data_IF_644247506150
#
_entry.id   IF_644247506150
#
_cell.length_a   1.000
_cell.length_b   1.000
_cell.length_c   1.000
_cell.angle_alpha   90.00
_cell.angle_beta   90.00
_cell.angle_gamma   90.00
#
_symmetry.space_group_name_H-M   'P 1'
#
loop_
_entity.id
_entity.type
_entity.pdbx_description
1 polymer ?
#
# COMPACT_ATOMS: atom_id res chain seq x y z
N UNK A 1 0.81 -4.21 30.96
CA UNK A 1 1.79 -3.80 30.34
C UNK A 1 2.37 -4.47 29.30
N UNK A 2 1.99 -4.05 28.21
CA UNK A 2 2.72 -5.19 26.94
C UNK A 2 3.60 -4.42 26.14
N UNK A 3 5.12 -4.92 25.61
CA UNK A 3 5.83 -4.31 24.93
C UNK A 3 5.93 -4.78 23.73
N UNK A 4 5.70 -3.51 22.87
CA UNK A 4 5.71 -3.99 21.47
C UNK A 4 7.27 -3.35 20.57
N UNK A 5 7.66 -4.08 19.35
CA UNK A 5 9.04 -3.56 19.05
C UNK A 5 8.29 -2.95 17.55
N UNK A 6 8.73 -1.52 17.29
CA UNK A 6 8.31 -1.25 16.03
C UNK A 6 9.39 -1.56 14.77
N UNK A 7 8.88 -0.69 13.49
CA UNK A 7 9.68 -1.16 12.39
C UNK A 7 11.10 -0.29 12.46
N UNK A 8 11.71 0.80 13.67
CA UNK A 8 12.98 1.23 14.02
C UNK A 8 13.04 0.51 15.01
N UNK A 9 12.68 -0.54 15.01
CA UNK A 9 13.61 -1.90 16.64
C UNK A 9 13.40 -1.33 17.43
N UNK A 10 12.68 -0.20 17.87
CA UNK A 10 12.34 0.39 18.92
C UNK A 10 11.31 -0.24 20.92
N UNK A 11 11.34 -0.02 21.23
CA UNK A 11 10.36 -0.76 22.44
C UNK A 11 8.83 0.60 22.30
N UNK A 12 8.11 0.09 22.46
CA UNK A 12 6.84 0.82 22.80
C UNK A 12 5.67 0.39 23.70
N UNK A 13 5.83 0.90 24.88
CA UNK A 13 5.23 0.86 25.77
C UNK A 13 3.66 0.83 25.38
N UNK A 14 2.68 -0.12 25.92
CA UNK A 14 1.06 0.01 26.20
C UNK A 14 0.59 -0.55 26.87
N UNK A 15 0.66 0.31 28.09
CA UNK A 15 -0.20 0.11 29.27
C UNK A 15 -1.27 -0.05 29.26
N UNK A 16 -2.10 0.31 28.81
CA UNK A 16 -3.55 -0.08 28.93
C UNK A 16 -3.97 0.28 27.14
N UNK A 17 -5.74 0.26 26.90
CA UNK A 17 -5.67 0.36 24.93
C UNK A 17 -5.79 1.52 25.23
N UNK A 18 -5.15 2.07 24.20
CA UNK A 18 -4.80 3.92 23.61
C UNK A 18 -6.51 4.17 23.48
N UNK A 19 -7.16 5.24 24.11
CA UNK A 19 -7.98 6.33 23.84
C UNK A 19 -8.37 7.07 22.97
N UNK A 20 -6.84 7.57 22.63
CA UNK A 20 -6.44 8.78 21.83
C UNK A 20 -5.57 8.66 20.34
N UNK A 21 -5.89 8.36 19.79
CA UNK A 21 -4.92 7.76 18.76
C UNK A 21 -4.90 8.89 17.78
N UNK A 22 -4.10 9.39 17.23
CA UNK A 22 -3.66 9.81 15.89
C UNK A 22 -2.52 8.80 14.91
N UNK A 23 -3.84 9.38 13.89
CA UNK A 23 -3.26 8.43 12.67
C UNK A 23 -2.31 9.08 11.61
N UNK A 24 -1.55 8.70 11.11
CA UNK A 24 -0.55 9.51 10.36
C UNK A 24 -0.46 8.79 8.68
N UNK A 25 -1.35 7.87 8.62
CA UNK A 25 -0.94 6.97 7.57
C UNK A 25 -2.90 6.40 6.89
N UNK A 26 -3.17 6.46 5.82
CA UNK A 26 -4.66 6.58 5.18
C UNK A 26 -5.13 4.92 5.59
N UNK A 27 -4.31 4.05 5.34
CA UNK A 27 -4.77 2.68 5.27
C UNK A 27 -4.25 2.15 6.77
N UNK A 28 -3.72 2.63 6.96
CA UNK A 28 -3.85 2.26 9.15
C UNK A 28 -5.42 3.00 9.43
N UNK A 29 -5.60 4.61 9.04
CA UNK A 29 -7.20 5.18 9.41
C UNK A 29 -8.12 4.56 9.11
N UNK A 30 -8.25 3.87 8.05
CA UNK A 30 -9.39 3.01 7.58
C UNK A 30 -9.08 1.60 8.15
N UNK A 31 -7.89 1.08 8.98
CA UNK A 31 -7.48 -0.40 9.45
C UNK A 31 -8.78 0.20 11.16
N UNK A 32 -8.04 1.49 11.66
CA UNK A 32 -8.76 1.68 13.06
C UNK A 32 -10.03 2.10 13.17
N UNK A 33 -10.88 2.86 12.23
CA UNK A 33 -12.26 2.39 11.67
C UNK A 33 -13.01 1.07 11.37
N UNK A 34 -12.49 0.30 11.00
CA UNK A 34 -12.74 -1.38 10.94
C UNK A 34 -12.64 -2.33 11.74
N UNK A 35 -11.89 -2.14 12.91
CA UNK A 35 -11.46 -2.43 13.88
C UNK A 35 -12.64 -1.64 15.16
N UNK A 36 -13.13 -0.61 14.79
CA UNK A 36 -13.90 -0.20 15.45
C UNK A 36 -13.58 1.06 16.64
N UNK A 37 -12.60 1.47 16.38
CA UNK A 37 -11.70 2.34 17.01
C UNK A 37 -11.88 3.86 16.37
N UNK A 38 -13.05 3.82 15.70
CA UNK A 38 -13.26 5.46 15.41
C UNK A 38 -12.85 6.36 16.09
N UNK A 39 -14.14 6.19 17.81
CA UNK A 39 -13.93 7.09 18.56
C UNK A 39 -12.82 7.54 19.52
N UNK A 40 -12.24 6.08 19.13
CA UNK A 40 -10.57 6.69 20.17
C UNK A 40 -9.56 7.69 19.11
N UNK A 41 -9.93 7.66 17.49
CA UNK A 41 -9.27 8.24 16.60
C UNK A 41 -9.27 9.52 16.84
N UNK A 42 -8.02 10.37 17.47
CA UNK A 42 -8.56 12.06 17.99
C UNK A 42 -8.41 13.01 16.56
N UNK A 43 -7.23 12.50 15.56
CA UNK A 43 -6.20 13.09 14.77
C UNK A 43 -6.16 12.53 13.66
N UNK A 44 -5.75 12.90 12.58
CA UNK A 44 -5.78 12.05 11.21
C UNK A 44 -4.81 13.25 9.81
N UNK A 45 -4.27 13.14 8.90
CA UNK A 45 -3.84 13.31 7.92
C UNK A 45 -4.79 13.96 7.09
N UNK A 46 -4.78 15.11 6.32
CA UNK A 46 -5.87 15.48 5.45
C UNK A 46 -5.92 14.05 4.43
N UNK A 47 -4.59 13.38 3.71
CA UNK A 47 -5.09 12.13 2.91
C UNK A 47 -5.78 10.90 3.99
N UNK A 48 -6.33 10.84 4.96
CA UNK A 48 -6.75 9.83 5.51
C UNK A 48 -8.43 10.64 5.37
N UNK A 49 -9.06 9.92 3.93
CA UNK A 49 -10.37 10.11 3.60
C UNK A 49 -10.91 8.91 3.47
N UNK A 50 -10.71 7.80 3.78
CA UNK A 50 -11.78 6.76 4.73
C UNK A 50 -11.87 6.26 6.22
N UNK A 51 -12.60 5.66 6.42
CA UNK A 51 -14.20 5.71 5.94
C UNK A 51 -14.76 7.14 5.88
N UNK A 52 -15.41 8.11 5.13
CA UNK A 52 -15.61 9.50 4.57
C UNK A 52 -16.61 9.50 5.96
N UNK A 53 -17.01 9.16 6.22
CA UNK A 53 -17.88 9.44 7.67
C UNK A 53 -17.50 9.72 8.40
N UNK A 54 -16.54 8.67 8.95
CA UNK A 54 -15.86 8.44 10.26
C UNK A 54 -14.44 9.72 10.00
N UNK A 55 -14.37 9.96 8.90
CA UNK A 55 -13.11 10.99 9.42
C UNK A 55 -12.88 12.44 9.26
N UNK A 56 -14.62 12.62 8.54
CA UNK A 56 -14.90 13.74 8.72
C UNK A 56 -14.73 14.81 9.67
N UNK A 57 -15.05 14.37 10.96
CA UNK A 57 -15.35 15.16 11.84
C UNK A 57 -14.01 15.24 12.97
N UNK A 58 -12.68 14.35 12.00
CA UNK A 58 -11.62 13.93 13.12
C UNK A 58 -10.73 14.96 12.69
N UNK A 59 -9.89 15.89 13.79
CA UNK A 59 -8.89 16.85 13.57
C UNK A 59 -7.75 16.39 12.54
N UNK A 60 -7.83 17.27 11.80
CA UNK A 60 -6.80 17.47 11.14
C UNK A 60 -5.16 17.87 10.98
N UNK A 61 -4.29 17.02 11.40
CA UNK A 61 -3.00 17.45 11.77
C UNK A 61 -1.97 17.61 10.50
N UNK A 62 -2.42 18.20 9.23
CA UNK A 62 -1.41 18.27 8.55
C UNK A 62 -1.29 17.19 7.17
N UNK A 63 -0.63 17.00 6.62
CA UNK A 63 -0.79 15.98 5.47
C UNK A 63 0.90 15.76 5.82
N UNK A 64 0.71 13.73 5.34
CA UNK A 64 2.06 12.73 5.48
C UNK A 64 3.42 13.41 5.29
N UNK A 65 3.83 14.50 4.54
CA UNK A 65 4.90 14.95 4.55
C UNK A 65 4.93 16.28 4.93
N UNK A 66 4.05 16.89 5.23
CA UNK A 66 3.85 18.24 6.07
C UNK A 66 2.98 18.38 7.29
N UNK A 67 3.29 17.57 8.22
CA UNK A 67 2.34 17.01 9.61
C UNK A 67 3.05 18.37 10.44
N UNK A 68 1.57 19.05 11.28
CA UNK A 68 1.47 19.75 12.32
C UNK A 68 1.88 18.88 13.23
N UNK A 69 2.95 19.01 14.01
CA UNK A 69 3.90 18.31 14.91
C UNK A 69 2.67 18.96 16.14
N UNK A 70 2.74 20.26 16.44
CA UNK A 70 2.07 21.28 17.76
C UNK A 70 0.98 20.67 17.85
N UNK A 71 -0.09 20.35 16.30
CA UNK A 71 -1.25 19.99 16.56
C UNK A 71 -1.26 18.54 17.27
N UNK A 72 -0.68 17.77 16.79
CA UNK A 72 -0.66 16.51 17.34
C UNK A 72 -0.16 16.22 18.62
N UNK A 73 0.65 17.23 19.29
CA UNK A 73 0.80 17.52 20.71
C UNK A 73 -0.67 17.95 21.52
N UNK A 74 -1.14 19.13 20.78
CA UNK A 74 -2.22 19.62 21.35
C UNK A 74 -3.68 18.22 21.60
N UNK A 75 -3.43 17.54 21.11
CA UNK A 75 -4.37 16.84 21.05
C UNK A 75 -3.73 15.58 22.07
N UNK A 76 -3.41 15.38 22.72
CA UNK A 76 -2.57 14.29 23.77
C UNK A 76 -2.90 13.04 23.06
N UNK A 77 -1.89 12.64 22.31
CA UNK A 77 -2.77 11.24 22.10
C UNK A 77 -1.61 10.07 23.02
N UNK A 78 -2.64 9.05 23.09
CA UNK A 78 -2.15 7.98 24.04
C UNK A 78 -0.96 6.73 22.96
N UNK A 79 -1.29 6.98 21.87
CA UNK A 79 -1.02 6.95 20.63
C UNK A 79 -0.47 7.55 19.30
N UNK A 80 0.53 7.69 18.72
CA UNK A 80 0.74 8.16 17.54
C UNK A 80 1.08 7.09 16.25
N UNK A 81 0.56 6.53 15.10
CA UNK A 81 0.95 5.78 14.60
C UNK A 81 1.34 6.31 13.23
N UNK A 82 2.92 5.83 12.67
CA UNK A 82 3.43 6.54 11.78
C UNK A 82 4.09 5.17 10.74
N UNK A 83 4.19 5.80 9.69
CA UNK A 83 5.08 5.02 8.41
C UNK A 83 6.31 5.14 8.12
N UNK A 84 7.58 4.38 7.82
CA UNK A 84 8.97 4.83 7.25
C UNK A 84 8.32 5.64 6.65
N UNK A 85 7.76 5.03 5.20
CA UNK A 85 7.60 5.27 3.77
C UNK A 85 6.47 7.09 3.65
N UNK A 86 5.48 6.75 4.56
CA UNK A 86 4.32 8.25 4.59
C UNK A 86 4.98 9.11 4.93
N UNK A 87 5.93 8.84 6.70
CA UNK A 87 5.87 10.45 7.19
C UNK A 87 7.08 10.88 6.55
N UNK A 88 8.08 11.67 7.17
CA UNK A 88 9.06 12.64 7.49
C UNK A 88 9.95 12.19 8.52
N UNK A 89 11.25 11.33 8.22
CA UNK A 89 11.96 10.98 9.51
C UNK A 89 11.57 12.56 10.73
N UNK A 90 12.20 13.28 10.47
CA UNK A 90 12.39 14.88 11.62
C UNK A 90 10.75 15.00 11.97
N UNK A 91 9.55 14.71 11.55
CA UNK A 91 8.40 14.96 12.38
C UNK A 91 7.93 13.64 13.56
N UNK A 92 8.30 12.05 12.83
CA UNK A 92 8.68 11.43 13.47
C UNK A 92 9.63 11.79 14.58
N UNK A 93 11.14 12.02 14.53
CA UNK A 93 11.69 12.19 16.22
C UNK A 93 11.74 13.17 16.40
N UNK A 94 10.63 14.42 15.95
CA UNK A 94 9.92 15.50 16.71
C UNK A 94 9.04 15.11 17.61
N UNK A 95 8.10 14.33 17.38
CA UNK A 95 6.84 13.66 18.43
C UNK A 95 7.98 12.72 18.99
N UNK A 96 8.34 12.44 19.10
CA UNK A 96 9.34 10.73 19.75
C UNK A 96 10.08 12.04 21.39
N UNK A 97 10.32 12.97 20.81
CA UNK A 97 11.08 13.80 21.27
C UNK A 97 10.43 14.60 22.20
N UNK A 98 9.46 14.88 22.39
CA UNK A 98 8.06 15.61 22.62
C UNK A 98 7.69 14.28 23.77
N UNK A 99 7.80 13.29 23.81
CA UNK A 99 7.36 12.46 24.68
C UNK A 99 6.17 11.43 24.73
N UNK A 100 5.87 11.95 23.12
CA UNK A 100 4.69 10.88 22.89
C UNK A 100 5.18 9.12 22.29
N UNK A 101 4.26 9.01 22.68
CA UNK A 101 4.12 7.03 22.17
C UNK A 101 3.87 7.22 20.59
N UNK A 102 4.75 7.00 19.88
CA UNK A 102 4.89 6.77 18.32
C UNK A 102 5.36 5.43 18.13
N UNK A 103 4.64 4.69 17.46
CA UNK A 103 4.90 3.49 16.65
C UNK A 103 5.17 3.61 15.02
N UNK A 104 6.18 3.32 14.69
CA UNK A 104 6.00 3.29 13.41
C UNK A 104 6.27 2.16 12.72
N UNK A 105 5.35 1.76 11.32
CA UNK A 105 5.17 0.67 10.96
C UNK A 105 6.42 0.92 9.43
N UNK A 106 6.38 -0.25 8.90
CA UNK A 106 7.20 -0.86 7.48
C UNK A 106 6.92 -1.77 6.79
N UNK A 107 5.86 -2.03 6.52
CA UNK A 107 5.13 -3.43 5.57
C UNK A 107 5.87 -3.22 4.25
N UNK A 108 6.94 -3.79 3.66
CA UNK A 108 7.05 -4.00 2.73
C UNK A 108 7.00 -5.16 1.97
N UNK A 109 5.87 -6.16 2.50
CA UNK A 109 5.58 -7.47 1.84
C UNK A 109 3.57 -7.22 2.55
N UNK A 110 2.80 -7.79 1.59
CA UNK A 110 1.59 -8.22 1.93
C UNK A 110 1.54 -9.12 3.27
N UNK A 111 2.33 -9.91 3.46
CA UNK A 111 2.39 -11.08 4.65
C UNK A 111 3.05 -9.90 5.75
N UNK A 112 3.64 -9.05 5.57
CA UNK A 112 3.51 -7.93 6.66
C UNK A 112 3.16 -7.38 6.58
N UNK A 113 2.01 -6.72 6.12
CA UNK A 113 0.97 -5.44 6.17
C UNK A 113 -0.26 -6.72 6.68
N UNK A 114 -0.44 -7.78 6.92
CA UNK A 114 -1.07 -8.99 7.66
C UNK A 114 -1.03 -8.49 9.06
N UNK A 115 0.55 -8.80 9.16
CA UNK A 115 0.80 -8.89 10.70
C UNK A 115 1.13 -7.74 11.48
N UNK A 116 1.03 -6.28 10.18
CA UNK A 116 0.94 -4.92 11.01
C UNK A 116 -0.66 -5.00 11.48
N UNK A 117 -1.47 -5.07 10.93
CA UNK A 117 -3.20 -4.94 11.39
C UNK A 117 -3.22 -6.10 12.64
N UNK A 118 -2.33 -7.56 12.95
CA UNK A 118 -2.39 -7.98 14.07
C UNK A 118 -2.33 -7.06 15.22
N UNK A 119 -0.70 -6.44 14.84
CA UNK A 119 -0.14 -5.95 15.95
C UNK A 119 -0.65 -4.57 16.19
N UNK A 120 -1.54 -3.78 15.40
CA UNK A 120 -2.23 -2.76 15.67
C UNK A 120 -3.55 -3.34 16.68
N UNK A 121 -3.95 -4.21 16.77
CA UNK A 121 -5.17 -4.72 16.65
C UNK A 121 -4.92 -5.45 18.27
N UNK A 122 -3.47 -6.14 18.59
CA UNK A 122 -2.92 -6.26 19.91
C UNK A 122 -3.12 -5.20 20.22
N UNK A 123 -2.08 -4.13 20.19
CA UNK A 123 -1.88 -2.45 20.99
C UNK A 123 -3.24 -1.92 21.33
N UNK A 124 -4.21 -2.19 20.90
CA UNK A 124 -5.72 -1.25 20.88
C UNK A 124 -6.21 -2.45 21.62
N UNK A 125 -5.98 -3.22 22.34
CA UNK A 125 -7.51 -4.35 22.63
C UNK A 125 -8.92 -4.47 21.46
N UNK A 126 -8.09 -4.87 20.33
CA UNK A 126 -9.39 -4.63 19.25
C UNK A 126 -9.08 -6.02 18.40
N UNK A 127 -8.58 -6.98 19.17
CA UNK A 127 -8.05 -8.34 18.10
C UNK A 127 -9.47 -9.04 17.88
N UNK A 128 -10.66 -9.08 18.71
CA UNK A 128 -11.83 -9.71 18.36
C UNK A 128 -12.66 -9.37 17.04
N UNK A 129 -12.38 -7.61 17.08
CA UNK A 129 -12.70 -7.33 15.98
C UNK A 129 -11.97 -6.98 14.73
N UNK A 130 -10.81 -7.18 14.76
CA UNK A 130 -10.02 -7.25 13.86
C UNK A 130 -9.52 -8.74 13.22
N UNK A 131 -9.75 -9.88 13.92
CA UNK A 131 -9.70 -11.08 13.82
C UNK A 131 -10.13 -11.52 12.37
N UNK A 132 -11.90 -11.62 12.05
CA UNK A 132 -12.29 -11.76 10.49
C UNK A 132 -11.22 -11.23 9.93
N UNK A 133 -11.07 -9.83 9.82
CA UNK A 133 -10.33 -9.31 8.54
C UNK A 133 -9.01 -9.85 8.46
N UNK A 134 -8.26 -9.94 9.37
CA UNK A 134 -6.51 -10.98 9.69
C UNK A 134 -7.29 -11.99 8.47
N UNK A 135 -7.99 -13.24 9.01
CA UNK A 135 -8.56 -14.31 8.50
C UNK A 135 -8.50 -14.45 7.23
N UNK A 136 -9.39 -13.62 6.93
CA UNK A 136 -10.02 -12.90 5.06
C UNK A 136 -8.37 -12.64 4.24
N UNK A 137 -7.67 -11.82 4.87
CA UNK A 137 -6.58 -11.45 4.17
C UNK A 137 -5.57 -12.51 4.46
N UNK A 138 -5.00 -13.24 5.28
CA UNK A 138 -4.37 -14.31 5.11
C UNK A 138 -4.88 -15.45 4.35
N UNK A 139 -6.10 -15.88 4.14
CA UNK A 139 -6.94 -16.80 3.33
C UNK A 139 -6.57 -16.65 2.07
N UNK A 140 -7.04 -14.93 1.68
CA UNK A 140 -7.07 -14.42 0.46
C UNK A 140 -5.14 -14.58 -0.29
N UNK A 141 -4.24 -14.12 1.04
CA UNK A 141 -2.79 -14.40 0.54
C UNK A 141 -2.74 -15.70 -0.10
N UNK A 142 -2.73 -16.38 0.97
CA UNK A 142 -2.86 -18.27 0.74
C UNK A 142 -3.21 -18.35 -1.00
N UNK A 143 -4.22 -18.48 -1.11
CA UNK A 143 -5.02 -18.49 -2.22
C UNK A 143 -4.69 -18.01 -3.41
N UNK A 144 -4.00 -16.89 -4.04
CA UNK A 144 -3.26 -15.49 -4.43
C UNK A 144 -1.96 -16.29 -5.08
N UNK A 145 -1.28 -16.77 -3.56
CA UNK A 145 -0.21 -17.52 -4.02
C UNK A 145 -0.17 -18.66 -5.07
N UNK A 146 -1.12 -19.74 -4.65
CA UNK A 146 -1.44 -20.93 -4.73
C UNK A 146 -1.86 -21.01 -6.72
N UNK A 147 -2.65 -19.41 -6.59
CA UNK A 147 -3.23 -19.42 -7.96
C UNK A 147 -2.00 -18.70 -8.86
N UNK A 148 -1.00 -18.51 -8.50
CA UNK A 148 0.23 -17.71 -9.01
C UNK A 148 1.64 -18.93 -9.34
N UNK A 149 1.64 -19.93 -8.35
CA UNK A 149 2.42 -20.74 -8.31
C UNK A 149 2.09 -21.85 -9.60
N UNK A 150 0.82 -22.00 -10.33
CA UNK A 150 0.51 -22.56 -11.28
C UNK A 150 0.70 -22.01 -13.26
N UNK A 151 1.10 -20.63 -12.86
CA UNK A 151 1.19 -19.61 -14.13
C UNK A 151 2.33 -18.87 -14.27
N UNK A 152 2.71 -18.73 -15.81
CA UNK A 152 3.87 -18.14 -15.93
C UNK A 152 3.91 -16.26 -15.56
N UNK A 153 4.58 -16.49 -14.73
CA UNK A 153 4.46 -14.52 -14.32
C UNK A 153 4.35 -13.77 -15.39
N UNK A 154 3.01 -12.36 -15.82
CA UNK A 154 3.32 -11.75 -16.33
C UNK A 154 4.01 -10.76 -16.04
N UNK A 155 4.76 -9.92 -17.39
CA UNK A 155 5.94 -8.82 -16.93
C UNK A 155 5.07 -7.91 -17.25
N UNK A 156 4.63 -7.03 -15.91
CA UNK A 156 3.86 -5.77 -15.78
C UNK A 156 4.81 -4.66 -15.04
N UNK A 157 4.64 -3.64 -15.63
CA UNK A 157 5.22 -1.92 -15.32
C UNK A 157 4.24 -1.33 -14.78
N UNK A 158 4.50 -0.88 -13.28
CA UNK A 158 3.51 -0.39 -12.30
C UNK A 158 4.60 1.00 -12.38
N UNK A 159 4.57 2.42 -12.28
CA UNK A 159 5.03 3.47 -12.40
C UNK A 159 4.35 4.42 -11.39
N UNK A 160 4.94 4.93 -10.29
CA UNK A 160 4.53 5.62 -9.44
C UNK A 160 4.98 6.99 -9.27
N UNK A 161 5.45 7.81 -10.53
CA UNK A 161 5.58 8.99 -10.60
C UNK A 161 5.29 9.09 -11.94
N UNK A 162 5.64 10.61 -12.56
CA UNK A 162 6.15 11.23 -14.15
C UNK A 162 6.81 12.29 -13.72
N UNK A 163 7.81 12.60 -14.55
CA UNK A 163 8.95 13.07 -14.93
C UNK A 163 10.00 13.32 -13.84
N UNK A 164 10.97 12.64 -13.37
CA UNK A 164 11.13 11.77 -14.25
C UNK A 164 10.08 10.49 -14.15
N UNK A 165 10.03 9.50 -15.08
CA UNK A 165 9.14 8.47 -15.34
C UNK A 165 10.11 6.98 -13.80
N UNK A 166 8.96 6.86 -12.88
CA UNK A 166 9.80 6.61 -11.64
C UNK A 166 8.72 4.87 -11.45
N UNK A 167 9.08 3.78 -11.35
CA UNK A 167 8.41 2.82 -10.63
C UNK A 167 9.09 2.44 -9.64
N UNK A 168 8.51 0.77 -8.97
CA UNK A 168 8.32 0.12 -7.75
C UNK A 168 9.85 -0.90 -8.01
N UNK A 169 10.68 -0.86 -7.26
CA UNK A 169 12.18 -1.53 -7.33
C UNK A 169 11.76 -2.83 -6.29
N UNK A 170 12.21 -4.00 -6.16
CA UNK A 170 12.27 -4.92 -5.13
C UNK A 170 12.62 -4.47 -3.64
N UNK A 171 11.89 -4.93 -2.42
CA UNK A 171 12.08 -4.32 -1.39
C UNK A 171 10.66 -3.23 -1.16
N UNK A 172 9.65 -3.03 -2.06
CA UNK A 172 8.52 -2.70 -1.69
C UNK A 172 7.09 -3.29 -1.42
N UNK A 173 6.64 -2.46 -0.61
CA UNK A 173 4.92 -3.09 -1.02
C UNK A 173 4.16 -4.12 -1.92
N UNK A 174 4.03 -2.86 -3.05
CA UNK A 174 3.84 -2.67 -4.42
C UNK A 174 4.59 -4.29 -5.79
N UNK A 175 5.79 -4.23 -5.10
CA UNK A 175 6.35 -5.57 -5.88
C UNK A 175 6.09 -6.42 -5.07
N UNK A 176 5.88 -6.37 -3.91
CA UNK A 176 5.81 -7.66 -3.18
C UNK A 176 3.82 -8.24 -3.47
N UNK A 177 3.48 -7.50 -3.42
CA UNK A 177 1.75 -7.49 -4.03
C UNK A 177 1.62 -8.09 -5.03
N UNK A 178 2.30 -7.36 -6.80
CA UNK A 178 2.43 -7.81 -7.56
C UNK A 178 3.45 -9.04 -7.79
N UNK A 179 4.01 -9.41 -7.35
CA UNK A 179 4.64 -10.91 -7.11
C UNK A 179 3.72 -11.80 -6.81
N UNK A 180 2.72 -11.45 -5.53
CA UNK A 180 1.35 -12.38 -4.86
C UNK A 180 0.49 -12.79 -5.73
N UNK A 181 0.32 -11.91 -6.71
CA UNK A 181 -0.38 -11.95 -7.75
C UNK A 181 -0.27 -12.38 -8.92
N UNK A 182 0.98 -12.64 -9.16
CA UNK A 182 1.55 -13.91 -9.94
C UNK A 182 1.86 -12.79 -11.33
N UNK A 183 2.54 -11.60 -10.89
CA UNK A 183 3.11 -10.64 -12.34
C UNK A 183 4.89 -10.42 -11.48
N UNK A 184 5.50 -10.30 -12.77
CA UNK A 184 6.59 -10.19 -12.29
C UNK A 184 7.33 -8.66 -12.47
N UNK A 185 7.02 -7.62 -11.75
CA UNK A 185 8.00 -6.61 -12.02
C UNK A 185 8.77 -6.09 -12.80
N UNK A 186 9.11 -5.36 -14.00
CA UNK A 186 9.89 -5.33 -14.92
C UNK A 186 11.34 -4.95 -14.66
N UNK A 187 11.16 -4.30 -13.13
CA UNK A 187 12.43 -3.84 -12.67
C UNK A 187 13.17 -5.00 -11.50
N UNK A 188 12.47 -6.28 -10.97
CA UNK A 188 12.85 -6.83 -10.24
C UNK A 188 13.85 -7.18 -9.96
N UNK A 189 14.85 -6.77 -11.08
CA UNK A 189 16.71 -6.95 -11.10
C UNK A 189 17.16 -5.60 -10.59
N UNK A 190 16.31 -4.23 -10.47
CA UNK A 190 17.03 -3.03 -10.08
C UNK A 190 17.08 -3.24 -8.84
N UNK A 191 18.37 -2.77 -8.23
CA UNK A 191 18.90 -2.40 -6.31
C UNK A 191 17.89 -1.45 -5.46
N UNK A 192 17.41 -0.20 -6.39
CA UNK A 192 16.59 1.10 -6.08
C UNK A 192 15.11 0.66 -5.89
N UNK A 193 14.74 1.15 -4.66
CA UNK A 193 13.80 1.16 -4.44
C UNK A 193 12.65 1.57 -5.02
N UNK A 194 13.17 2.35 -5.97
CA UNK A 194 12.43 3.65 -6.76
C UNK A 194 12.84 3.90 -8.03
N UNK A 195 13.32 3.08 -9.25
CA UNK A 195 13.91 2.78 -10.24
C UNK A 195 13.52 4.33 -10.49
N UNK A 196 14.17 5.21 -11.41
CA UNK A 196 14.15 6.14 -12.26
C UNK A 196 13.90 5.31 -13.70
N UNK A 197 13.55 5.60 -15.09
CA UNK A 197 13.21 5.26 -15.66
C UNK A 197 13.10 5.81 -16.88
N UNK A 198 12.67 5.54 -18.73
CA UNK A 198 12.16 6.12 -19.39
C UNK A 198 11.40 5.28 -20.18
N UNK A 199 10.78 5.82 -21.74
CA UNK A 199 9.98 4.77 -22.20
C UNK A 199 10.72 3.98 -23.00
N UNK A 200 12.12 4.21 -23.82
CA UNK A 200 12.98 3.33 -23.97
C UNK A 200 13.40 2.21 -23.31
N UNK A 201 13.75 2.23 -21.66
CA UNK A 201 13.92 1.30 -21.36
C UNK A 201 12.82 0.42 -20.76
N UNK A 202 11.48 1.16 -20.07
CA UNK A 202 10.18 0.51 -20.57
C UNK A 202 10.13 -0.53 -22.10
N UNK A 203 10.31 -0.20 -23.06
CA UNK A 203 9.70 -0.43 -24.20
C UNK A 203 10.66 -1.58 -24.33
N UNK A 204 12.20 -2.15 -23.88
CA UNK A 204 12.84 -2.67 -24.30
C UNK A 204 12.81 -4.25 -22.92
N UNK A 205 12.01 -3.51 -22.07
CA UNK A 205 11.80 -4.58 -20.88
C UNK A 205 10.53 -5.15 -21.46
N UNK A 206 9.56 -4.83 -22.05
CA UNK A 206 8.40 -4.81 -23.02
C UNK A 206 7.63 -5.42 -22.15
N UNK A 207 6.85 -4.88 -21.13
CA UNK A 207 5.55 -5.41 -20.16
C UNK A 207 4.36 -5.90 -20.72
N UNK A 208 3.83 -6.97 -20.47
CA UNK A 208 2.43 -7.64 -20.76
C UNK A 208 1.68 -6.57 -20.48
N UNK A 209 1.47 -6.00 -19.56
CA UNK A 209 1.01 -5.46 -18.59
C UNK A 209 1.06 -3.94 -18.15
N UNK A 210 0.68 -3.18 -18.75
CA UNK A 210 0.78 -1.27 -17.45
C UNK A 210 -0.14 -1.53 -16.46
N UNK A 211 -0.24 -1.04 -15.68
CA UNK A 211 -1.17 -0.52 -14.39
C UNK A 211 -0.66 1.05 -14.32
N UNK A 212 -1.72 1.59 -14.10
CA UNK A 212 -1.43 3.04 -13.92
C UNK A 212 -2.10 3.61 -12.80
N UNK A 213 -1.33 3.31 -11.49
CA UNK A 213 -2.44 3.73 -10.23
C UNK A 213 -2.94 5.38 -10.23
N UNK A 214 -3.64 5.84 -9.62
CA UNK A 214 -3.97 7.17 -9.07
C UNK A 214 -3.61 7.93 -8.39
N UNK A 215 -2.60 6.97 -7.04
CA UNK A 215 -1.63 7.66 -6.39
C UNK A 215 -0.43 6.63 -6.37
N UNK A 216 0.49 7.20 -5.70
CA UNK A 216 0.86 8.38 -5.21
C UNK A 216 0.87 9.59 -6.29
N UNK A 217 0.92 9.70 -7.35
CA UNK A 217 0.63 10.37 -8.84
C UNK A 217 -0.49 9.58 -9.48
N UNK A 218 -1.48 10.80 -9.28
CA UNK A 218 -2.59 10.50 -10.46
C UNK A 218 -2.40 10.25 -11.78
N UNK A 219 -2.54 9.29 -12.40
CA UNK A 219 -1.99 8.94 -13.85
C UNK A 219 -3.68 9.10 -14.10
N UNK A 220 -4.02 9.08 -15.37
CA UNK A 220 -5.34 9.13 -15.98
C UNK A 220 -4.88 8.99 -17.40
N UNK A 221 -5.62 8.70 -19.10
CA UNK A 221 -5.68 8.44 -19.93
C UNK A 221 -4.75 9.62 -20.87
N UNK A 222 -4.54 11.02 -20.43
CA UNK A 222 -4.09 11.66 -21.34
C UNK A 222 -2.30 10.96 -20.85
N UNK A 223 -1.80 9.67 -20.14
CA UNK A 223 -0.61 9.48 -19.99
C UNK A 223 -0.45 8.15 -20.57
N UNK A 224 -1.75 7.26 -21.21
CA UNK A 224 -2.01 6.40 -22.01
C UNK A 224 -1.21 6.56 -23.76
N UNK A 225 -1.12 8.03 -23.88
CA UNK A 225 -0.63 8.56 -25.25
C UNK A 225 0.48 8.82 -25.06
N UNK A 226 1.56 8.70 -24.09
CA UNK A 226 3.08 8.43 -24.11
C UNK A 226 3.42 7.32 -24.57
N UNK A 227 2.56 6.61 -24.59
CA UNK A 227 2.90 4.67 -25.32
C UNK A 227 2.36 4.66 -27.06
N UNK A 228 1.82 5.45 -27.37
CA UNK A 228 1.29 5.67 -28.52
C UNK A 228 3.03 5.45 -29.82
N UNK A 229 3.61 5.62 -29.84
CA UNK A 229 4.74 5.68 -30.28
C UNK A 229 5.62 4.38 -29.89
N UNK A 230 5.24 3.58 -28.98
CA UNK A 230 5.59 2.28 -28.95
C UNK A 230 4.72 0.73 -29.34
N UNK A 231 4.11 0.79 -30.08
CA UNK A 231 2.88 -0.23 -30.99
C UNK A 231 2.94 -1.37 -30.41
N UNK A 232 5.03 -1.71 -30.30
CA UNK A 232 5.01 -3.45 -30.57
C UNK A 232 5.96 -3.49 -29.29
N UNK A 233 5.18 -2.88 -28.30
CA UNK A 233 5.53 -3.36 -26.75
C UNK A 233 3.97 -3.68 -26.17
N UNK A 234 4.00 -5.27 -25.63
CA UNK A 234 2.75 -5.95 -25.36
C UNK A 234 1.62 -5.48 -25.11
N UNK A 235 2.10 -5.23 -24.15
CA UNK A 235 0.87 -4.00 -22.92
C UNK A 235 -0.30 -3.53 -24.06
N UNK A 236 0.53 -2.63 -25.53
CA UNK A 236 0.41 -1.84 -25.58
C UNK A 236 -0.37 -2.46 -27.19
N UNK A 237 -0.22 -3.37 -27.97
CA UNK A 237 -0.46 -4.00 -28.27
C UNK A 237 -2.22 -4.69 -28.53
N UNK A 238 -1.58 -5.54 -27.45
CA UNK A 238 -2.67 -6.28 -26.40
C UNK A 238 -3.54 -5.59 -25.89
N UNK A 239 -3.96 -4.24 -25.91
CA UNK A 239 -4.70 -3.41 -24.79
C UNK A 239 -4.91 -2.86 -23.47
N UNK A 240 -3.88 -4.13 -22.91
CA UNK A 240 -3.55 -4.23 -21.81
C UNK A 240 -2.82 -3.23 -20.63
N UNK A 241 -3.39 -1.70 -20.84
CA UNK A 241 -3.02 -0.44 -20.03
C UNK A 241 -4.08 -0.34 -19.16
N UNK A 242 -4.02 -0.35 -18.09
CA UNK A 242 -5.25 -0.43 -16.91
C UNK A 242 -5.30 0.77 -16.12
N UNK A 243 -6.07 1.64 -15.61
CA UNK A 243 -6.31 2.89 -14.90
C UNK A 243 -7.10 2.06 -14.33
N UNK A 244 -6.29 2.47 -12.65
CA UNK A 244 -6.62 1.31 -11.18
C UNK A 244 -6.74 2.61 -10.11
N UNK A 245 -7.74 2.14 -9.01
CA UNK A 245 -7.31 2.96 -7.84
C UNK A 245 -6.26 2.21 -6.80
N UNK A 246 -5.19 3.51 -6.58
CA UNK A 246 -3.92 3.14 -6.28
C UNK A 246 -3.97 2.23 -4.84
N UNK A 247 -4.79 2.76 -4.21
CA UNK A 247 -5.71 1.65 -2.69
C UNK A 247 -5.19 0.98 -3.53
N UNK A 248 -5.62 -0.08 -4.20
CA UNK A 248 -5.87 -2.19 -4.20
C UNK A 248 -4.35 -1.89 -4.28
N UNK A 249 -3.23 -0.94 -5.10
CA UNK A 249 -1.59 -1.25 -4.53
C UNK A 249 -0.51 -1.24 -3.66
N UNK A 250 -0.92 0.02 -3.02
CA UNK A 250 -0.07 0.30 -2.10
C UNK A 250 -1.23 0.55 -0.45
N UNK A 251 -2.19 0.42 -0.39
CA UNK A 251 -3.08 0.42 1.34
C UNK A 251 -2.85 -1.51 1.49
N UNK A 252 -2.02 -1.21 2.46
CA UNK A 252 -1.90 -2.49 3.76
C UNK A 252 -2.93 -2.11 4.67
N UNK A 253 -3.72 -3.07 4.25
CA UNK A 253 -5.06 -2.87 5.85
C UNK A 253 -5.96 -3.65 5.43
N UNK A 254 -7.36 -3.74 5.57
CA UNK A 254 -8.28 -4.17 5.15
C UNK A 254 -8.64 -4.64 3.78
N UNK A 255 -8.26 -3.13 3.63
CA UNK A 255 -8.26 -3.59 1.55
C UNK A 255 -7.43 -5.20 1.30
N UNK A 256 -6.71 -5.53 1.65
CA UNK A 256 -5.98 -6.85 0.96
C UNK A 256 -6.53 -7.59 0.32
N UNK A 257 -7.33 -8.51 1.17
CA UNK A 257 -8.26 -9.35 0.12
C UNK A 257 -8.77 -8.55 -0.97
N UNK A 258 -9.73 -8.38 -0.58
CA UNK A 258 -10.22 -7.41 -1.85
C UNK A 258 -9.34 -7.17 -3.14
N UNK A 259 -7.90 -6.27 -2.63
CA UNK A 259 -7.03 -6.17 -3.62
C UNK A 259 -7.26 -6.95 -3.88
N UNK A 260 -6.28 -7.94 -3.73
CA UNK A 260 -6.27 -9.17 -4.33
C UNK A 260 -6.90 -10.27 -5.46
N UNK A 261 -7.45 -10.37 -5.03
CA UNK A 261 -8.45 -11.19 -5.77
C UNK A 261 -8.57 -9.81 -7.13
N UNK A 262 -8.86 -8.71 -7.25
CA UNK A 262 -9.16 -7.76 -7.99
C UNK A 262 -7.83 -7.32 -9.40
N UNK A 263 -6.76 -7.75 -8.23
CA UNK A 263 -5.80 -6.98 -9.39
C UNK A 263 -5.24 -8.70 -10.05
N UNK A 264 -5.69 -9.97 -9.59
CA UNK A 264 -5.41 -10.94 -10.07
C UNK A 264 -6.58 -11.50 -11.43
N UNK A 265 -8.03 -10.79 -10.98
CA UNK A 265 -9.02 -10.81 -12.18
C UNK A 265 -8.45 -9.88 -13.09
N UNK A 266 -7.60 -8.78 -13.21
CA UNK A 266 -7.34 -7.90 -13.70
C UNK A 266 -6.31 -8.35 -14.59
N UNK A 267 -5.29 -8.65 -13.77
CA UNK A 267 -4.20 -9.77 -14.73
C UNK A 267 -4.55 -10.80 -15.26
N UNK A 268 -5.46 -12.38 -15.16
CA UNK A 268 -5.86 -13.09 -15.44
C UNK A 268 -6.99 -13.70 -15.41
N UNK A 269 -8.12 -12.47 -15.56
CA UNK A 269 -9.50 -12.90 -16.04
C UNK A 269 -9.93 -12.84 -17.69
N UNK A 270 -11.07 -13.75 -17.51
CA UNK A 270 -11.23 -14.02 -19.29
C UNK A 270 -11.12 -13.13 -20.54
N UNK A 271 -10.89 -11.58 -20.35
CA UNK A 271 -10.99 -10.42 -21.02
C UNK A 271 -9.11 -10.80 -21.32
N UNK A 272 -8.44 -11.24 -19.97
CA UNK A 272 -6.98 -11.53 -20.67
C UNK A 272 -6.85 -13.04 -21.32
N UNK A 273 -7.50 -13.71 -21.43
CA UNK A 273 -7.67 -14.96 -22.12
C UNK A 273 -7.13 -15.09 -24.04
N UNK A 274 -7.14 -13.92 -24.31
CA UNK A 274 -7.04 -13.88 -25.98
C UNK A 274 -5.77 -14.12 -26.39
N UNK A 275 -4.94 -14.68 -25.60
CA UNK A 275 -3.25 -15.13 -26.16
C UNK A 275 -3.48 -15.70 -27.38
N UNK A 276 -2.81 -15.66 -28.24
CA UNK A 276 -3.05 -16.21 -29.62
C UNK A 276 -2.23 -17.08 -30.11
N UNK A 277 -0.97 -17.50 -28.97
CA UNK A 277 0.02 -18.16 -29.02
C UNK A 277 0.05 -19.79 -28.07
N UNK A 278 -1.55 -19.87 -28.02
CA UNK A 278 -1.86 -21.12 -27.46
C UNK A 278 -2.24 -22.41 -28.28
N UNK A 279 -2.00 -22.14 -29.52
CA UNK A 279 -2.84 -23.15 -30.97
C UNK A 279 -1.38 -23.06 -31.71
N UNK A 280 -0.13 -23.55 -31.09
CA UNK A 280 0.54 -24.47 -32.10
C UNK A 280 1.65 -25.17 -31.15
N UNK A 281 0.97 -27.00 -31.27
CA UNK A 281 1.47 -28.00 -30.47
C UNK A 281 1.36 -28.42 -31.68
#
# INVERSE_FOLDING_TARGET
>A
MTIFTDALYRPIEIKQAPKRIVSLVPSITEALFTFGLGDAVVGVTRFCVEPPAGVAGKQKVGGTKTLDVSQVRQLEPDLVIANVEENRPEDVRQLIAAGLNVMVTFPRTVAAGIEMMRQIAQMTDSIEAAQPIIDEASAALAEARATSESRRPLRVFCPIWRNPWMSVGPDTYIHDFLHVCGALNIFWRRHDRYPITDLNEIARRDPQVILFPDEPYRFSDKHLTAFSQYPFISAVRDERIHLLEGKHLCWYGPRIAGSLRFVQDLLWGESAQQDPQSTAA
#
